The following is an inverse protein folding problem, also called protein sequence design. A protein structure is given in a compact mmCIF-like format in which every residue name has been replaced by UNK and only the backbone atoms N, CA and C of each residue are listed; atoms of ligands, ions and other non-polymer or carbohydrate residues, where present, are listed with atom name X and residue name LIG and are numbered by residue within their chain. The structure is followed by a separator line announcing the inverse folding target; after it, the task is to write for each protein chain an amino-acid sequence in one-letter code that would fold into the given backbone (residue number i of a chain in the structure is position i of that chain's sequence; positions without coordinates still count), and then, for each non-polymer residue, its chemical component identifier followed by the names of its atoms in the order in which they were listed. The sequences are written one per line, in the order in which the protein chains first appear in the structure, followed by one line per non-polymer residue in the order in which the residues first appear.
data_IF_944102970828
#
_entry.id   IF_944102970828
#
_cell.length_a   1.000
_cell.length_b   1.000
_cell.length_c   1.000
_cell.angle_alpha   90.00
_cell.angle_beta   90.00
_cell.angle_gamma   90.00
#
_symmetry.space_group_name_H-M   'P 1'
#
loop_
_entity.id
_entity.type
_entity.pdbx_description
1 polymer ?
#
# COMPACT_ATOMS: atom_id res chain seq x y z
N UNK A 1 -17.61 -4.69 -4.34
CA UNK A 1 -17.01 -4.76 -3.74
C UNK A 1 -15.79 -3.45 -3.46
N UNK A 2 -16.23 -2.77 -2.27
CA UNK A 2 -15.32 -1.47 -2.62
C UNK A 2 -14.02 -1.23 -2.04
N UNK A 3 -13.36 -0.40 -2.96
CA UNK A 3 -12.18 -0.06 -2.56
C UNK A 3 -11.96 1.63 -1.07
N UNK A 4 -11.04 1.16 -0.50
CA UNK A 4 -10.97 1.96 -0.04
C UNK A 4 -9.51 3.05 -0.30
N UNK A 5 -9.78 4.10 -0.07
CA UNK A 5 -8.80 5.23 -0.58
C UNK A 5 -8.24 6.38 0.55
N UNK A 6 -7.00 6.16 1.52
CA UNK A 6 -7.37 7.47 2.36
C UNK A 6 -7.23 8.67 1.77
N UNK A 7 -7.20 9.52 3.05
CA UNK A 7 -8.24 10.96 2.60
C UNK A 7 -7.10 11.64 2.13
N UNK A 8 -7.41 12.66 0.78
CA UNK A 8 -6.41 13.31 0.61
C UNK A 8 -7.15 14.76 0.11
N UNK A 9 -6.02 15.54 0.11
CA UNK A 9 -6.25 17.17 -0.81
C UNK A 9 -5.71 17.08 -2.20
N UNK A 10 -6.34 17.42 -2.69
CA UNK A 10 -5.31 18.08 -4.23
C UNK A 10 -4.90 19.53 -4.14
N UNK A 11 -3.41 19.44 -4.34
CA UNK A 11 -3.02 20.58 -3.77
C UNK A 11 -2.56 21.45 -5.67
N UNK A 12 -2.50 20.68 -6.19
CA UNK A 12 -2.12 21.15 -7.96
C UNK A 12 -3.27 19.89 -8.85
N UNK A 13 -3.77 20.71 -9.95
CA UNK A 13 -3.99 19.54 -10.99
C UNK A 13 -3.69 20.60 -11.86
N UNK A 14 -3.45 19.16 -12.71
CA UNK A 14 -3.13 20.09 -14.53
C UNK A 14 -3.23 19.11 -15.56
N UNK A 15 -4.10 19.21 -16.04
CA UNK A 15 -4.69 18.07 -17.10
C UNK A 15 -4.91 16.66 -16.29
N UNK A 16 -4.53 15.52 -16.54
CA UNK A 16 -4.46 14.38 -15.92
C UNK A 16 -3.87 14.47 -15.08
N UNK A 17 -2.46 15.62 -14.38
CA UNK A 17 -1.64 14.94 -13.18
C UNK A 17 -2.27 15.66 -11.73
N UNK A 18 -2.55 15.57 -11.07
CA UNK A 18 -2.34 15.78 -9.91
C UNK A 18 -1.48 15.88 -8.76
N UNK A 19 -1.34 16.62 -8.15
CA UNK A 19 -0.54 16.49 -6.61
C UNK A 19 -1.73 16.60 -5.59
N UNK A 20 -1.34 15.07 -4.78
CA UNK A 20 -1.94 14.84 -3.80
C UNK A 20 -1.37 14.59 -2.65
N UNK A 21 -1.72 15.31 -1.37
CA UNK A 21 -1.50 15.18 0.10
C UNK A 21 -2.41 14.50 1.01
N UNK A 22 -1.64 13.33 1.52
CA UNK A 22 -2.64 12.29 1.92
C UNK A 22 -2.55 12.73 3.50
N UNK A 23 -3.22 12.47 4.50
CA UNK A 23 -3.54 12.24 5.60
C UNK A 23 -2.96 11.35 6.43
N UNK A 24 -3.25 11.33 7.96
CA UNK A 24 -2.45 10.31 8.28
C UNK A 24 -3.02 9.00 7.88
N UNK A 25 -2.54 7.42 8.06
CA UNK A 25 -2.81 6.64 7.64
C UNK A 25 -1.76 5.26 8.40
N UNK A 26 -2.42 4.15 7.78
CA UNK A 26 -1.55 3.31 8.61
C UNK A 26 -1.27 2.47 7.09
N UNK A 27 -0.39 1.88 7.35
CA UNK A 27 0.33 1.22 6.29
C UNK A 27 0.64 -0.41 6.64
N UNK A 28 0.51 -1.23 5.96
CA UNK A 28 1.01 -2.80 6.48
C UNK A 28 2.15 -3.03 5.25
N UNK A 29 3.27 -3.34 5.57
CA UNK A 29 4.33 -3.62 4.70
C UNK A 29 5.10 -4.32 4.89
N UNK A 30 6.12 -5.34 3.69
CA UNK A 30 6.97 -5.99 3.72
C UNK A 30 7.94 -5.77 2.88
N UNK A 31 9.55 -5.79 3.02
CA UNK A 31 10.63 -6.07 2.47
C UNK A 31 10.61 -7.21 2.07
N UNK A 32 10.91 -7.66 0.91
CA UNK A 32 11.62 -8.50 0.27
C UNK A 32 12.45 -8.96 -0.30
N UNK A 33 13.65 -9.79 -0.76
CA UNK A 33 14.55 -9.78 -1.35
C UNK A 33 14.79 -10.41 -2.86
N UNK A 34 15.23 -10.32 -3.91
CA UNK A 34 15.05 -10.88 -5.31
C UNK A 34 14.89 -9.51 -6.20
N UNK A 35 14.81 -10.15 -7.15
CA UNK A 35 14.12 -9.09 -8.65
C UNK A 35 12.96 -8.81 -7.94
N UNK A 36 12.78 -7.52 -8.75
CA UNK A 36 11.28 -6.93 -8.72
C UNK A 36 10.27 -7.68 -8.81
N UNK A 37 10.55 -8.55 -9.91
CA UNK A 37 8.98 -9.16 -9.76
C UNK A 37 8.68 -10.52 -9.30
N UNK A 38 9.68 -11.30 -8.47
CA UNK A 38 9.84 -11.97 -7.81
C UNK A 38 9.42 -11.44 -6.14
N UNK A 39 10.54 -10.07 -5.94
CA UNK A 39 10.04 -9.95 -4.77
C UNK A 39 8.41 -9.37 -4.32
N UNK A 40 8.26 -8.66 -5.11
CA UNK A 40 6.94 -7.80 -5.27
C UNK A 40 5.60 -8.97 -5.26
N UNK A 41 5.49 -10.31 -5.62
CA UNK A 41 5.08 -11.17 -6.11
C UNK A 41 4.99 -12.11 -4.62
N UNK A 42 5.70 -12.02 -3.89
CA UNK A 42 6.69 -12.94 -2.56
C UNK A 42 5.60 -11.85 -1.81
N UNK A 43 6.02 -10.67 -1.33
CA UNK A 43 5.83 -9.46 -0.69
C UNK A 43 4.11 -9.39 -0.96
N UNK A 44 3.76 -9.48 -1.59
CA UNK A 44 2.00 -8.95 -2.35
C UNK A 44 0.96 -10.21 -1.53
N UNK A 45 1.88 -11.50 -2.05
CA UNK A 45 1.47 -12.95 -1.39
C UNK A 45 1.75 -13.16 0.78
N UNK A 46 2.20 -12.14 0.75
CA UNK A 46 2.43 -12.31 2.44
C UNK A 46 1.61 -11.33 2.53
N UNK A 47 1.30 -10.47 2.32
CA UNK A 47 0.17 -9.28 2.85
C UNK A 47 -1.01 -9.50 2.64
N UNK A 48 -1.22 -10.40 1.51
CA UNK A 48 -2.81 -11.05 1.31
C UNK A 48 -2.89 -12.08 2.34
N UNK A 49 -2.22 -12.80 2.78
CA UNK A 49 -2.32 -13.97 3.81
C UNK A 49 -2.65 -12.67 5.02
N UNK A 50 -1.93 -12.35 5.41
CA UNK A 50 -2.51 -11.24 6.54
C UNK A 50 -3.69 -10.17 6.26
N UNK A 51 -4.14 -10.09 5.39
CA UNK A 51 -5.41 -9.36 5.16
C UNK A 51 -6.58 -10.46 5.60
N UNK A 52 -6.29 -11.66 4.69
CA UNK A 52 -7.33 -12.84 4.67
C UNK A 52 -7.02 -13.62 6.06
N UNK A 53 -6.74 -13.49 7.31
CA UNK A 53 -7.00 -13.60 8.42
C UNK A 53 -5.99 -14.29 9.00
N UNK A 54 -4.99 -14.24 8.61
CA UNK A 54 -3.48 -14.38 9.12
C UNK A 54 -2.59 -13.50 10.28
N UNK A 55 -3.99 -13.00 10.84
CA UNK A 55 -3.40 -12.14 12.16
C UNK A 55 -4.10 -12.62 13.46
N UNK A 56 -3.29 -11.86 14.19
CA UNK A 56 -3.68 -12.03 16.00
C UNK A 56 -5.12 -12.53 15.99
N UNK A 57 -5.81 -11.74 15.16
CA UNK A 57 -7.54 -11.75 15.75
C UNK A 57 -8.44 -12.52 14.85
N UNK A 58 -7.81 -12.94 13.57
CA UNK A 58 -8.29 -14.14 12.78
C UNK A 58 -9.28 -13.16 11.87
N UNK A 59 -8.56 -11.83 11.63
CA UNK A 59 -10.00 -10.93 11.34
C UNK A 59 -9.70 -10.67 9.64
N UNK A 60 -10.59 -10.70 8.73
CA UNK A 60 -10.43 -10.52 7.33
C UNK A 60 -10.55 -9.12 7.28
N UNK A 61 -9.53 -8.05 6.53
CA UNK A 61 -9.08 -7.27 6.73
C UNK A 61 -9.76 -6.37 5.13
N UNK A 62 -10.06 -6.20 5.02
CA UNK A 62 -10.60 -5.56 3.49
C UNK A 62 -9.29 -4.19 2.59
N UNK A 63 -9.63 -4.61 1.67
CA UNK A 63 -8.44 -4.09 0.47
C UNK A 63 -8.46 -3.02 0.25
N UNK A 64 -7.89 -2.22 0.08
CA UNK A 64 -7.93 -0.80 0.31
C UNK A 64 -6.39 -0.12 -1.42
N UNK A 65 -6.99 1.16 -1.44
CA UNK A 65 -5.90 1.44 -2.50
C UNK A 65 -5.61 2.32 -1.77
N UNK A 66 -3.93 2.77 -2.21
CA UNK A 66 -3.41 2.61 -3.53
C UNK A 66 -2.39 1.12 -2.70
N UNK A 67 -2.14 0.53 -3.58
CA UNK A 67 -0.60 -0.89 -3.18
C UNK A 67 0.45 -0.05 -3.37
N UNK A 68 1.60 0.19 -2.84
CA UNK A 68 2.63 0.43 -3.21
C UNK A 68 3.91 -0.24 -2.92
N UNK A 69 4.61 0.01 -3.91
CA UNK A 69 5.97 -0.83 -4.40
C UNK A 69 7.05 0.27 -4.71
N UNK A 70 8.22 -0.12 -3.83
CA UNK A 70 9.55 0.70 -3.53
C UNK A 70 10.54 -0.02 -3.60
N UNK A 71 11.62 0.47 -3.99
CA UNK A 71 13.18 -0.27 -4.25
C UNK A 71 13.55 0.40 -2.86
N UNK A 72 14.02 -0.73 -1.75
CA UNK A 72 14.00 -0.22 -0.47
C UNK A 72 15.88 -0.87 -0.70
N UNK A 73 17.00 -0.79 -1.63
CA UNK A 73 18.07 -0.87 -2.01
C UNK A 73 18.42 -2.07 -2.83
N UNK A 74 19.72 -2.74 -2.95
CA UNK A 74 20.21 -3.70 -3.95
C UNK A 74 19.00 -5.08 -3.19
N UNK A 75 18.43 -5.40 -4.82
CA UNK A 75 17.79 -6.35 -4.91
C UNK A 75 16.56 -6.70 -3.81
N UNK A 76 16.03 -5.42 -3.74
CA UNK A 76 15.41 -5.49 -2.41
C UNK A 76 14.04 -4.49 -2.91
N UNK A 77 12.55 -5.00 -2.23
CA UNK A 77 11.24 -4.43 -2.66
C UNK A 77 10.64 -3.79 -1.47
N UNK A 78 9.79 -2.92 -1.28
CA UNK A 78 8.86 -3.05 0.19
C UNK A 78 8.14 -2.53 -0.91
N UNK A 79 6.74 -3.62 -0.52
CA UNK A 79 5.56 -3.60 -0.76
C UNK A 79 4.27 -3.28 0.11
N UNK A 80 3.58 -2.52 -0.12
CA UNK A 80 2.78 -2.20 1.54
C UNK A 80 1.26 -1.92 0.29
N UNK A 81 0.40 -1.47 1.93
CA UNK A 81 -1.00 -1.50 1.39
C UNK A 81 -1.77 -0.38 2.60
N UNK A 82 -2.21 0.39 2.40
CA UNK A 82 -3.12 1.16 3.25
C UNK A 82 -4.04 0.17 3.67
N UNK A 83 -3.81 0.23 5.52
CA UNK A 83 -4.76 -0.24 6.37
C UNK A 83 -6.16 0.38 6.56
N UNK A 84 -7.61 -0.21 6.67
CA UNK A 84 -8.34 0.25 6.06
C UNK A 84 -8.79 1.70 7.32
N UNK A 85 -9.48 2.85 7.39
CA UNK A 85 -9.47 3.57 8.04
C UNK A 85 -9.84 3.55 9.55
N UNK A 86 -10.86 2.57 9.72
CA UNK A 86 -11.45 1.75 10.82
C UNK A 86 -10.68 1.45 11.44
N UNK A 87 -9.31 1.33 11.45
CA UNK A 87 -8.43 0.74 12.49
C UNK A 87 -7.34 1.81 12.59
N UNK A 88 -7.04 1.82 13.65
CA UNK A 88 -5.99 2.59 14.28
C UNK A 88 -4.57 1.79 15.11
N UNK A 89 -3.80 1.92 15.88
CA UNK A 89 -2.48 1.74 15.88
C UNK A 89 -3.39 0.67 17.06
N UNK A 90 -4.14 1.07 17.84
CA UNK A 90 -4.33 0.51 19.05
C UNK A 90 -5.33 -0.99 18.95
N UNK A 91 -6.33 -0.69 17.63
CA UNK A 91 -7.04 -2.36 17.40
C UNK A 91 -6.66 -2.98 16.11
N UNK A 92 -5.52 -2.27 15.11
CA UNK A 92 -5.37 -3.18 14.01
C UNK A 92 -4.89 -4.38 14.21
N UNK A 93 -5.40 -5.00 13.56
CA UNK A 93 -4.87 -7.05 13.87
C UNK A 93 -3.17 -6.70 13.28
N UNK A 94 -2.98 -7.15 14.55
CA UNK A 94 -1.07 -7.63 14.46
C UNK A 94 -1.14 -8.48 13.95
N UNK A 95 0.26 -8.71 12.65
CA UNK A 95 0.11 -9.51 11.58
C UNK A 95 1.02 -10.94 12.55
N UNK A 96 0.82 -12.37 11.68
CA UNK A 96 1.31 -13.08 12.37
C UNK A 96 2.42 -13.07 11.97
N UNK A 97 2.61 -12.81 10.66
CA UNK A 97 4.32 -12.90 10.00
C UNK A 97 4.61 -12.07 10.78
N UNK A 98 5.90 -11.99 11.24
CA UNK A 98 6.90 -10.80 11.82
C UNK A 98 7.85 -10.14 10.83
N UNK A 99 7.85 -10.18 9.37
CA UNK A 99 8.24 -9.57 8.65
C UNK A 99 7.67 -8.21 8.45
N UNK A 100 5.90 -8.96 8.37
CA UNK A 100 5.09 -7.20 8.36
C UNK A 100 5.29 -6.07 9.43
N UNK A 101 5.11 -5.04 8.70
CA UNK A 101 5.15 -3.95 9.94
C UNK A 101 4.14 -2.96 9.73
N UNK A 102 3.48 -2.51 10.16
CA UNK A 102 2.21 -1.67 10.36
C UNK A 102 3.24 -0.18 10.38
N UNK A 103 2.77 0.33 10.65
CA UNK A 103 3.08 1.88 10.55
C UNK A 103 2.55 3.06 10.32
N UNK A 104 2.65 4.28 11.09
CA UNK A 104 1.13 4.72 11.04
C UNK A 104 2.23 6.36 10.04
N UNK A 105 1.45 7.19 8.57
CA UNK A 105 2.37 7.74 7.99
C UNK A 105 1.54 8.59 7.86
N UNK A 106 2.41 10.05 7.81
CA UNK A 106 1.94 11.52 7.92
C UNK A 106 1.98 12.06 6.56
N UNK A 107 1.07 12.73 6.44
CA UNK A 107 1.62 13.96 5.16
C UNK A 107 2.26 13.36 4.05
N UNK A 108 1.97 12.48 3.11
CA UNK A 108 2.30 11.99 2.32
C UNK A 108 2.10 12.67 0.96
N UNK A 109 2.82 13.26 0.02
CA UNK A 109 2.51 13.67 -1.21
C UNK A 109 3.17 13.11 -2.24
N UNK A 110 1.92 12.79 -3.33
CA UNK A 110 2.44 11.82 -4.05
C UNK A 110 1.59 12.66 -5.70
N UNK A 111 2.43 12.84 -6.81
CA UNK A 111 1.84 12.49 -7.74
C UNK A 111 1.21 11.91 -8.53
N UNK A 112 -0.25 11.49 -8.63
CA UNK A 112 -1.29 11.23 -9.42
C UNK A 112 -1.54 11.04 -10.87
N UNK A 113 -1.29 10.20 -11.90
CA UNK A 113 -1.64 10.62 -13.34
C UNK A 113 -2.61 9.74 -13.33
N UNK A 114 -3.69 10.49 -14.07
CA UNK A 114 -4.65 9.51 -14.82
C UNK A 114 -4.87 8.95 -15.39
N UNK A 115 -5.04 7.70 -16.52
CA UNK A 115 -4.67 7.57 -17.41
C UNK A 115 -6.45 6.88 -18.27
N UNK A 116 -6.45 7.74 -19.31
CA UNK A 116 -7.66 7.20 -19.60
C UNK A 116 -7.72 5.79 -20.98
N UNK A 117 -7.91 4.81 -20.90
CA UNK A 117 -8.01 4.22 -21.83
C UNK A 117 -6.67 3.32 -21.61
N UNK A 118 -5.97 2.99 -22.15
CA UNK A 118 -4.91 2.29 -21.91
C UNK A 118 -3.77 2.13 -21.20
N UNK A 119 -3.50 0.92 -20.47
CA UNK A 119 -2.70 0.73 -19.44
C UNK A 119 -1.68 -0.45 -19.95
N UNK A 120 -0.21 -0.20 -19.84
CA UNK A 120 0.67 -0.81 -19.82
C UNK A 120 1.23 -1.39 -18.40
N UNK A 121 2.36 -2.26 -18.23
CA UNK A 121 2.79 -2.65 -16.96
C UNK A 121 3.59 -1.57 -16.46
N UNK A 122 4.58 -0.89 -17.16
CA UNK A 122 5.15 -0.45 -17.05
C UNK A 122 4.60 1.38 -16.38
N UNK A 123 3.76 1.50 -16.77
CA UNK A 123 3.14 2.85 -16.73
C UNK A 123 2.78 3.15 -14.92
N UNK A 124 3.21 2.51 -14.41
CA UNK A 124 2.34 3.34 -13.28
C UNK A 124 3.28 2.49 -12.22
N UNK A 125 4.48 2.30 -12.33
CA UNK A 125 5.61 2.29 -11.41
C UNK A 125 6.05 3.54 -10.89
N UNK A 126 6.14 3.47 -9.47
CA UNK A 126 6.67 4.27 -9.18
C UNK A 126 6.97 4.38 -8.78
#
# INVERSE_FOLDING_TARGET
MANEEPDYIVLKKESEIEIRQYKNFLTASIEMEGDRKEAIGKGFRSLFKYISGENKNKENISMTIPVMQKSSGNNKWNVSFVVPKKFDLKNVPQPDNANIQIKNNSYLKVIAITFSGLFSDGNIEE
#
